data_IF_545023940628
#
_entry.id   IF_545023940628
#
_cell.length_a   1.000
_cell.length_b   1.000
_cell.length_c   1.000
_cell.angle_alpha   90.00
_cell.angle_beta   90.00
_cell.angle_gamma   90.00
#
_symmetry.space_group_name_H-M   'P 1'
#
loop_
_entity.id
_entity.type
_entity.pdbx_description
1 polymer ?
#
# COMPACT_ATOMS: atom_id res chain seq x y z
N UNK A 1 11.97 7.21 -16.52
CA UNK A 1 11.64 6.70 -17.57
C UNK A 1 10.24 6.61 -17.79
N UNK A 2 9.68 6.72 -19.17
CA UNK A 2 8.48 7.32 -19.28
C UNK A 2 7.79 5.18 -19.95
N UNK A 3 6.55 5.02 -18.76
CA UNK A 3 5.90 3.83 -19.09
C UNK A 3 4.23 3.78 -19.30
N UNK A 4 3.63 3.17 -19.73
CA UNK A 4 2.32 2.72 -19.97
C UNK A 4 2.13 1.83 -18.95
N UNK A 5 1.14 1.86 -17.71
CA UNK A 5 1.07 0.35 -16.86
C UNK A 5 0.15 -0.37 -18.03
N UNK A 6 -0.70 -0.10 -18.76
CA UNK A 6 -1.76 -0.97 -19.29
C UNK A 6 -1.98 -0.41 -21.05
N UNK A 7 -0.57 -1.05 -21.35
CA UNK A 7 -0.42 -0.47 -22.95
C UNK A 7 -1.71 -1.13 -23.95
N UNK A 8 -1.87 -2.57 -23.73
CA UNK A 8 -2.67 -3.57 -24.23
C UNK A 8 -4.18 -2.66 -24.60
N UNK A 9 -4.40 -1.75 -23.83
CA UNK A 9 -5.69 -0.65 -23.80
C UNK A 9 -5.68 0.00 -24.90
N UNK A 10 -4.91 0.13 -25.75
CA UNK A 10 -4.70 0.62 -26.86
C UNK A 10 -5.15 -0.02 -28.17
N UNK A 11 -5.23 -1.52 -27.81
CA UNK A 11 -5.93 -2.29 -29.01
C UNK A 11 -7.26 -2.48 -29.24
N UNK A 12 -7.95 -1.36 -28.16
CA UNK A 12 -9.46 -0.91 -28.38
C UNK A 12 -9.60 0.35 -29.06
N UNK A 13 -8.78 1.01 -29.84
CA UNK A 13 -8.86 1.93 -30.76
C UNK A 13 -9.35 1.71 -31.78
N UNK A 14 -9.15 0.59 -32.56
CA UNK A 14 -10.42 0.34 -33.48
C UNK A 14 -11.94 0.04 -33.16
N UNK A 15 -12.21 -0.14 -31.82
CA UNK A 15 -13.56 -0.39 -31.44
C UNK A 15 -14.60 0.80 -31.38
N UNK A 16 -14.61 2.03 -32.08
CA UNK A 16 -15.96 2.85 -32.55
C UNK A 16 -15.92 2.37 -34.27
N UNK A 17 -15.31 2.14 -34.93
CA UNK A 17 -15.20 1.26 -36.50
C UNK A 17 -16.07 0.20 -36.50
N UNK A 18 -15.60 -0.84 -35.63
CA UNK A 18 -16.29 -1.71 -35.19
C UNK A 18 -17.35 -1.76 -34.71
N UNK A 19 -17.95 -1.08 -33.66
CA UNK A 19 -19.01 -0.97 -33.30
C UNK A 19 -20.04 -0.58 -34.07
N UNK A 20 -19.50 0.69 -35.02
CA UNK A 20 -20.51 1.18 -36.27
C UNK A 20 -20.75 0.23 -37.51
N UNK A 21 -19.61 -0.73 -37.60
CA UNK A 21 -19.91 -1.87 -38.69
C UNK A 21 -20.84 -2.65 -38.15
N UNK A 22 -20.92 -3.18 -36.84
CA UNK A 22 -21.85 -3.81 -36.39
C UNK A 22 -23.41 -3.70 -36.14
N UNK A 23 -23.43 -2.33 -35.47
CA UNK A 23 -24.40 -2.02 -34.71
C UNK A 23 -25.53 -1.63 -36.15
N UNK A 24 -26.26 -1.60 -36.28
CA UNK A 24 -27.27 -1.27 -37.59
C UNK A 24 -27.63 0.02 -37.23
N UNK A 25 -27.80 0.92 -37.81
CA UNK A 25 -28.16 2.38 -38.48
C UNK A 25 -29.07 2.78 -37.30
N UNK A 26 -29.23 3.62 -36.27
CA UNK A 26 -29.96 3.99 -35.67
C UNK A 26 -31.27 4.53 -36.79
N UNK A 27 -32.12 4.58 -36.65
CA UNK A 27 -33.11 5.08 -37.32
C UNK A 27 -33.25 6.46 -36.28
N UNK A 28 -32.76 7.41 -37.30
CA UNK A 28 -33.10 9.30 -36.68
C UNK A 28 -34.48 9.17 -36.95
N UNK A 29 -35.27 9.29 -35.95
CA UNK A 29 -36.52 9.36 -35.66
C UNK A 29 -37.34 10.78 -36.21
N UNK A 30 -36.12 11.56 -37.26
CA UNK A 30 -37.11 12.61 -38.10
C UNK A 30 -38.37 11.95 -38.91
N UNK A 31 -38.97 12.91 -38.80
CA UNK A 31 -40.28 12.04 -40.03
C UNK A 31 -40.07 12.10 -40.95
N UNK A 32 -39.36 11.22 -42.17
CA UNK A 32 -39.04 11.22 -43.57
C UNK A 32 -40.14 11.13 -44.22
N UNK A 33 -40.55 12.51 -44.82
CA UNK A 33 -41.87 12.04 -45.63
C UNK A 33 -41.50 11.66 -46.72
N UNK A 34 -41.89 10.33 -47.21
CA UNK A 34 -42.57 9.68 -48.23
C UNK A 34 -43.21 9.95 -49.04
N UNK A 35 -42.37 10.60 -50.19
CA UNK A 35 -42.96 11.26 -51.21
C UNK A 35 -42.78 10.23 -52.28
N UNK A 36 -44.04 9.77 -52.97
CA UNK A 36 -43.82 8.56 -53.94
C UNK A 36 -42.81 9.05 -55.81
N UNK A 37 -42.95 10.85 -55.49
CA UNK A 37 -42.11 11.05 -56.93
C UNK A 37 -40.77 12.07 -56.73
N UNK A 38 -39.97 11.50 -55.74
CA UNK A 38 -38.55 11.39 -55.65
C UNK A 38 -37.78 11.35 -56.78
N UNK A 39 -38.12 10.30 -57.73
CA UNK A 39 -37.25 10.25 -58.73
C UNK A 39 -37.38 11.31 -59.77
N UNK A 40 -38.63 11.87 -59.80
CA UNK A 40 -38.76 13.11 -60.55
C UNK A 40 -38.24 13.95 -60.26
N UNK A 41 -38.86 14.99 -58.90
CA UNK A 41 -37.59 15.56 -58.06
C UNK A 41 -36.25 15.72 -58.49
N UNK A 42 -35.71 14.79 -57.86
CA UNK A 42 -34.12 14.49 -58.18
C UNK A 42 -34.01 14.66 -60.04
N UNK A 43 -34.71 14.26 -60.93
CA UNK A 43 -34.36 15.09 -62.46
C UNK A 43 -34.82 16.22 -62.48
N UNK A 44 -35.94 17.32 -61.79
CA UNK A 44 -35.91 18.46 -61.88
C UNK A 44 -35.00 19.07 -61.03
N UNK A 45 -34.35 18.41 -59.88
CA UNK A 45 -33.39 19.25 -59.18
C UNK A 45 -31.90 18.92 -60.10
N UNK A 46 -31.59 18.19 -61.04
CA UNK A 46 -30.11 18.12 -61.03
C UNK A 46 -29.13 18.02 -59.87
N UNK A 47 -29.52 17.08 -59.18
CA UNK A 47 -28.85 16.86 -57.96
C UNK A 47 -29.36 15.42 -57.56
N UNK A 48 -28.70 14.18 -57.76
CA UNK A 48 -28.99 13.04 -56.96
C UNK A 48 -28.34 13.29 -55.50
N UNK A 49 -29.63 12.65 -54.61
CA UNK A 49 -29.98 12.80 -53.35
C UNK A 49 -28.29 12.35 -52.63
N UNK A 50 -27.20 13.06 -52.19
CA UNK A 50 -25.84 12.55 -52.10
C UNK A 50 -26.38 12.03 -50.24
N UNK A 51 -26.35 10.42 -49.93
CA UNK A 51 -25.93 10.71 -49.10
C UNK A 51 -24.99 11.09 -47.96
N UNK A 52 -24.89 11.97 -47.31
CA UNK A 52 -24.19 12.80 -46.32
C UNK A 52 -23.85 12.36 -45.34
N UNK A 53 -22.69 11.11 -45.99
CA UNK A 53 -21.77 10.76 -45.26
C UNK A 53 -20.93 11.50 -44.41
N UNK A 54 -20.64 11.64 -42.84
CA UNK A 54 -20.08 13.10 -42.35
C UNK A 54 -18.96 13.23 -42.58
N UNK A 55 -18.43 14.17 -42.97
CA UNK A 55 -17.21 14.70 -43.60
C UNK A 55 -16.31 14.31 -42.16
N UNK A 56 -15.34 13.64 -42.30
CA UNK A 56 -14.11 12.98 -41.78
C UNK A 56 -13.59 14.31 -40.50
N UNK A 57 -13.17 15.62 -41.53
CA UNK A 57 -13.29 17.12 -40.44
C UNK A 57 -14.84 16.60 -39.56
N UNK A 58 -15.89 16.26 -39.21
CA UNK A 58 -16.49 15.93 -38.31
C UNK A 58 -16.38 14.75 -37.79
N UNK A 59 -15.63 14.02 -37.98
CA UNK A 59 -15.19 12.96 -36.88
C UNK A 59 -14.29 13.32 -36.32
N UNK A 60 -12.94 14.22 -37.31
CA UNK A 60 -11.77 14.43 -36.45
C UNK A 60 -11.74 14.35 -35.23
N UNK A 61 -12.22 15.58 -34.30
CA UNK A 61 -12.63 15.79 -32.97
C UNK A 61 -13.13 14.75 -32.14
N UNK A 62 -13.84 13.88 -32.47
CA UNK A 62 -14.66 12.85 -31.52
C UNK A 62 -13.28 11.50 -32.05
N UNK A 63 -12.72 11.04 -32.72
CA UNK A 63 -11.38 10.33 -33.21
C UNK A 63 -10.38 10.72 -32.22
N UNK A 64 -10.16 12.47 -31.61
CA UNK A 64 -9.40 12.49 -31.18
C UNK A 64 -9.41 12.59 -29.64
N UNK A 65 -10.68 12.43 -29.21
CA UNK A 65 -11.25 12.72 -27.80
C UNK A 65 -11.44 11.09 -27.35
N UNK A 66 -11.86 10.14 -28.31
CA UNK A 66 -11.47 8.83 -28.56
C UNK A 66 -9.91 8.23 -27.70
N UNK A 67 -9.24 8.62 -28.66
CA UNK A 67 -7.45 8.45 -28.47
C UNK A 67 -6.74 9.12 -27.43
N UNK A 68 -7.44 10.30 -26.81
CA UNK A 68 -7.00 10.57 -26.34
C UNK A 68 -7.58 9.78 -24.75
N UNK A 69 -8.46 9.54 -24.63
CA UNK A 69 -9.37 8.73 -22.99
C UNK A 69 -8.67 7.69 -22.78
N UNK A 70 -8.34 6.60 -24.46
CA UNK A 70 -7.71 5.42 -24.56
C UNK A 70 -6.61 5.47 -23.58
N UNK A 71 -5.28 6.95 -24.22
CA UNK A 71 -4.25 7.34 -23.74
C UNK A 71 -4.20 7.52 -21.92
N UNK A 72 -5.68 8.20 -21.39
CA UNK A 72 -6.02 8.13 -19.93
C UNK A 72 -5.94 7.23 -19.66
N UNK A 73 -6.34 5.80 -19.94
CA UNK A 73 -6.75 4.48 -19.08
C UNK A 73 -5.63 3.92 -19.62
N UNK A 74 -4.64 4.24 -20.51
CA UNK A 74 -3.36 3.76 -20.52
C UNK A 74 -2.61 3.56 -19.39
N UNK A 75 -2.71 4.32 -19.05
CA UNK A 75 -2.19 5.53 -17.79
C UNK A 75 -0.49 5.36 -17.22
N UNK A 76 -0.50 6.23 -18.26
CA UNK A 76 1.22 7.07 -18.54
C UNK A 76 1.95 7.57 -17.32
N UNK A 77 2.96 6.54 -17.02
CA UNK A 77 3.66 6.94 -15.69
C UNK A 77 4.65 7.36 -16.22
N UNK A 78 5.26 8.43 -15.31
CA UNK A 78 6.88 8.78 -15.09
C UNK A 78 7.25 8.27 -14.02
N UNK A 79 8.48 6.96 -14.11
CA UNK A 79 8.78 6.35 -13.09
C UNK A 79 10.85 6.95 -12.82
N UNK A 80 10.39 7.65 -11.37
CA UNK A 80 11.46 8.29 -11.01
C UNK A 80 12.58 7.26 -11.20
N UNK A 81 13.79 7.87 -10.85
CA UNK A 81 14.72 6.90 -9.99
C UNK A 81 14.50 5.97 -9.14
N UNK A 82 15.35 4.78 -9.16
CA UNK A 82 14.85 3.73 -8.17
C UNK A 82 15.55 4.13 -6.82
N UNK A 83 14.01 4.65 -6.30
CA UNK A 83 15.18 4.70 -4.63
C UNK A 83 15.26 3.03 -4.03
N UNK A 84 16.11 2.87 -3.30
CA UNK A 84 16.64 1.79 -2.86
C UNK A 84 15.96 1.88 -1.26
N UNK A 85 14.75 1.30 -1.42
CA UNK A 85 13.59 1.23 -0.22
C UNK A 85 14.12 -0.35 0.78
N UNK A 86 15.09 0.42 2.09
CA UNK A 86 15.41 -1.29 2.08
C UNK A 86 14.20 -2.02 2.61
N UNK A 87 14.21 -3.30 1.58
CA UNK A 87 12.88 -3.77 1.98
C UNK A 87 13.81 -4.98 2.92
N UNK A 88 12.81 -4.55 3.78
CA UNK A 88 11.80 -6.16 5.14
C UNK A 88 13.74 -6.26 5.54
N UNK A 89 14.26 -5.56 6.65
CA UNK A 89 14.77 -6.32 7.71
C UNK A 89 14.35 -7.26 8.40
N UNK A 90 14.97 -7.73 9.41
CA UNK A 90 14.53 -8.56 10.53
C UNK A 90 13.36 -8.50 10.47
N UNK A 91 12.64 -9.45 11.40
CA UNK A 91 11.22 -9.78 11.76
C UNK A 91 11.07 -10.16 13.14
N UNK A 92 11.98 -8.94 14.07
CA UNK A 92 12.16 -9.07 15.57
C UNK A 92 11.13 -9.20 16.51
N UNK A 93 10.61 -9.82 17.25
CA UNK A 93 9.55 -10.01 18.02
C UNK A 93 10.73 -10.52 19.79
N UNK A 94 10.43 -9.23 20.47
CA UNK A 94 10.62 -9.39 21.77
C UNK A 94 10.00 -9.32 22.78
N UNK A 95 10.21 -10.71 23.39
CA UNK A 95 9.41 -10.99 24.38
C UNK A 95 10.20 -10.79 25.96
N UNK A 96 9.11 -9.69 26.97
CA UNK A 96 9.90 -8.98 28.36
C UNK A 96 9.29 -9.74 29.40
N UNK A 97 9.43 -10.26 29.90
CA UNK A 97 9.00 -10.71 31.48
C UNK A 97 8.63 -9.75 32.39
N UNK A 98 7.65 -9.88 32.67
CA UNK A 98 6.84 -8.50 33.64
C UNK A 98 6.30 -9.61 34.76
N UNK A 99 6.68 -10.76 35.30
CA UNK A 99 6.39 -11.40 36.43
C UNK A 99 7.13 -10.35 37.58
N UNK A 100 6.69 -11.04 39.07
CA UNK A 100 6.80 -10.02 39.82
C UNK A 100 8.17 -10.14 40.22
N UNK A 101 9.23 -10.85 39.90
CA UNK A 101 10.68 -11.28 40.13
C UNK A 101 11.30 -9.60 39.75
N UNK A 102 10.84 -9.60 38.15
CA UNK A 102 11.74 -8.33 37.54
C UNK A 102 11.26 -7.08 38.37
N UNK A 103 10.73 -6.82 39.53
CA UNK A 103 10.46 -5.57 40.10
C UNK A 103 11.94 -5.74 41.27
N UNK A 104 12.36 -6.36 41.24
CA UNK A 104 13.77 -6.28 41.92
C UNK A 104 15.00 -5.26 41.85
N UNK A 105 15.28 -4.57 42.83
CA UNK A 105 16.21 -3.44 42.52
C UNK A 105 17.61 -3.76 43.41
N UNK A 106 18.09 -5.44 42.24
CA UNK A 106 19.63 -5.41 42.28
C UNK A 106 20.23 -5.11 41.22
N UNK A 107 20.06 -4.79 40.25
CA UNK A 107 20.41 -3.90 39.21
C UNK A 107 21.04 -2.87 39.47
N UNK A 108 22.49 -2.37 38.29
CA UNK A 108 23.09 -1.19 38.91
C UNK A 108 23.29 -0.55 37.21
N UNK A 109 22.45 0.60 37.40
CA UNK A 109 22.43 1.34 35.88
C UNK A 109 23.04 3.00 36.59
N UNK A 110 24.11 3.43 35.97
CA UNK A 110 24.41 5.17 35.85
C UNK A 110 24.43 5.06 37.78
N UNK A 111 25.26 3.91 38.23
CA UNK A 111 25.30 4.28 39.39
C UNK A 111 24.67 4.42 40.56
N UNK A 112 23.07 3.90 40.12
CA UNK A 112 21.51 3.65 40.90
C UNK A 112 21.69 2.18 40.67
N UNK A 113 20.92 2.17 42.35
CA UNK A 113 20.01 0.66 41.89
C UNK A 113 18.46 0.65 40.78
N UNK A 114 18.31 -0.14 40.18
CA UNK A 114 16.91 -0.07 39.58
C UNK A 114 16.73 -1.50 39.68
N UNK A 115 15.20 -1.37 39.58
CA UNK A 115 14.75 -2.71 38.77
C UNK A 115 15.41 -3.48 37.37
N UNK A 116 15.10 -4.54 37.43
CA UNK A 116 15.38 -5.40 36.81
C UNK A 116 14.61 -5.29 35.39
N UNK A 117 13.22 -4.90 35.56
CA UNK A 117 12.25 -4.10 34.82
C UNK A 117 12.87 -3.17 34.20
N UNK A 118 13.02 -1.73 34.85
CA UNK A 118 13.25 -0.60 35.00
C UNK A 118 14.86 -0.52 33.88
N UNK A 119 15.84 -1.50 34.30
CA UNK A 119 16.97 -1.64 33.47
C UNK A 119 16.71 -2.45 32.05
N UNK A 120 16.03 -3.27 31.62
CA UNK A 120 15.51 -3.57 30.59
C UNK A 120 14.49 -2.86 29.52
N UNK A 121 13.74 -1.82 30.34
CA UNK A 121 13.24 -0.78 29.49
C UNK A 121 14.12 0.50 29.03
N UNK A 122 15.36 0.88 29.83
CA UNK A 122 15.86 1.55 29.24
C UNK A 122 17.18 1.05 28.21
N UNK A 123 17.59 0.05 28.32
CA UNK A 123 18.98 -0.42 27.28
C UNK A 123 17.75 -1.21 25.78
N UNK A 124 16.29 -1.68 26.26
CA UNK A 124 15.57 -2.09 24.70
C UNK A 124 15.26 -1.04 24.39
N UNK A 125 14.65 -0.10 25.13
CA UNK A 125 14.29 0.92 24.20
C UNK A 125 15.46 1.79 23.55
N UNK A 126 16.80 2.43 23.89
CA UNK A 126 17.67 2.29 23.01
C UNK A 126 17.97 1.30 21.65
N UNK A 127 18.11 0.21 21.84
CA UNK A 127 18.36 -0.93 21.14
C UNK A 127 17.00 -0.73 19.90
N UNK A 128 15.55 -0.98 20.53
CA UNK A 128 14.75 -0.50 19.17
C UNK A 128 15.08 0.56 18.70
N UNK A 129 15.76 1.89 18.81
CA UNK A 129 15.65 2.84 18.29
C UNK A 129 16.75 2.87 17.33
N UNK A 130 18.09 2.13 17.50
CA UNK A 130 19.03 1.57 16.29
C UNK A 130 19.03 0.63 15.36
N UNK A 131 17.19 0.13 15.63
CA UNK A 131 16.88 -0.57 14.54
C UNK A 131 16.40 -0.26 13.31
N UNK A 132 17.12 0.76 12.46
CA UNK A 132 16.56 1.36 11.09
C UNK A 132 16.45 0.25 10.13
N UNK A 133 15.15 -0.18 10.14
CA UNK A 133 14.96 -1.02 8.50
C UNK A 133 14.34 -2.40 9.09
N UNK A 134 14.06 -3.01 10.53
CA UNK A 134 13.48 -3.64 11.22
C UNK A 134 12.33 -4.05 11.30
N UNK A 135 11.85 -4.49 11.61
CA UNK A 135 10.41 -4.65 12.07
C UNK A 135 10.52 -5.42 13.38
N UNK A 136 9.97 -4.68 14.30
CA UNK A 136 9.99 -4.95 15.72
C UNK A 136 8.46 -5.05 16.58
N UNK A 137 8.43 -5.73 16.96
CA UNK A 137 7.11 -6.11 18.05
C UNK A 137 7.51 -6.49 19.20
N UNK A 138 6.45 -6.36 20.42
CA UNK A 138 6.53 -6.55 21.43
C UNK A 138 5.70 -7.43 21.90
N UNK A 139 6.34 -8.58 22.77
CA UNK A 139 5.17 -9.68 23.49
C UNK A 139 5.79 -9.30 25.53
N UNK A 140 4.44 -8.63 25.93
CA UNK A 140 4.63 -9.35 27.18
C UNK A 140 4.27 -10.41 28.11
N UNK A 141 4.94 -10.89 28.82
CA UNK A 141 4.43 -12.47 29.16
C UNK A 141 4.79 -12.45 31.13
N UNK A 142 4.05 -13.09 31.49
CA UNK A 142 3.88 -13.23 32.95
C UNK A 142 3.21 -14.36 33.46
N UNK A 143 2.17 -14.75 34.16
CA UNK A 143 1.35 -16.16 33.88
C UNK A 143 1.06 -16.38 32.69
N UNK A 144 0.34 -15.20 31.77
CA UNK A 144 0.43 -15.43 30.52
C UNK A 144 0.92 -14.80 29.87
N UNK A 145 0.68 -14.72 28.47
CA UNK A 145 1.50 -13.80 26.91
C UNK A 145 0.70 -13.72 26.42
N UNK A 146 1.13 -11.91 26.24
CA UNK A 146 0.25 -10.92 25.29
C UNK A 146 1.20 -10.41 24.77
N UNK A 147 0.31 -10.19 23.32
CA UNK A 147 1.11 -9.52 22.43
C UNK A 147 0.56 -7.60 22.66
N UNK A 148 1.92 -7.07 22.28
CA UNK A 148 1.63 -5.45 22.98
C UNK A 148 1.67 -4.90 21.67
N UNK A 149 2.67 -5.12 21.68
CA UNK A 149 3.00 -4.12 19.86
C UNK A 149 2.96 -5.54 18.82
N UNK A 150 2.25 -5.63 17.57
CA UNK A 150 1.97 -6.75 15.96
C UNK A 150 3.41 -5.81 15.66
N UNK A 151 4.17 -6.16 15.02
CA UNK A 151 5.28 -6.15 14.18
C UNK A 151 5.06 -5.00 13.23
N UNK A 152 5.74 -4.00 13.12
CA UNK A 152 5.88 -2.80 12.92
C UNK A 152 7.27 -2.12 12.92
N UNK A 153 7.30 -0.90 11.91
CA UNK A 153 8.26 -0.46 11.65
C UNK A 153 8.12 1.23 12.82
N UNK A 154 7.01 1.04 12.92
CA UNK A 154 6.97 1.95 14.35
C UNK A 154 7.52 2.19 15.37
N UNK A 155 8.80 2.20 15.36
CA UNK A 155 9.63 1.59 17.01
C UNK A 155 8.96 2.59 17.83
N UNK A 156 9.30 3.64 17.64
CA UNK A 156 8.29 4.80 18.72
C UNK A 156 7.35 3.96 19.61
N UNK A 157 5.88 3.55 19.13
CA UNK A 157 5.00 3.12 19.23
C UNK A 157 5.13 1.91 20.36
N UNK A 158 6.14 1.14 20.00
CA UNK A 158 7.00 0.13 20.30
C UNK A 158 8.02 0.18 21.57
N UNK A 159 8.28 1.58 21.70
CA UNK A 159 9.16 1.85 23.42
C UNK A 159 8.25 2.76 24.18
N UNK A 160 6.99 3.33 23.31
CA UNK A 160 6.10 3.78 24.31
C UNK A 160 5.31 2.59 25.00
N UNK A 161 5.39 1.16 24.57
CA UNK A 161 4.26 0.47 24.90
C UNK A 161 5.19 -0.04 26.27
N UNK A 162 6.71 -0.31 25.71
CA UNK A 162 7.58 -1.12 26.44
C UNK A 162 7.58 -0.22 28.33
N UNK A 163 7.76 1.07 27.70
CA UNK A 163 7.86 1.93 28.63
C UNK A 163 6.71 2.34 29.44
N UNK A 164 5.54 1.86 29.21
CA UNK A 164 4.12 1.70 30.37
C UNK A 164 3.95 0.26 30.59
N UNK A 165 4.89 -0.81 30.35
CA UNK A 165 4.90 -1.95 30.96
C UNK A 165 4.78 -2.22 32.59
N UNK A 166 4.23 -3.07 32.94
CA UNK A 166 4.01 -2.69 34.33
C UNK A 166 4.20 -4.15 35.17
N UNK A 167 4.67 -3.80 35.84
CA UNK A 167 5.29 -5.75 36.64
C UNK A 167 3.65 -5.85 37.24
N UNK A 168 3.60 -7.41 37.07
CA UNK A 168 2.09 -8.10 37.00
C UNK A 168 1.18 -8.18 36.08
N UNK A 169 1.38 -6.68 35.19
CA UNK A 169 -0.05 -6.59 34.52
C UNK A 169 -0.19 -7.96 33.31
N UNK A 170 0.97 -8.96 33.20
CA UNK A 170 0.33 -10.47 32.46
C UNK A 170 0.59 -11.56 33.52
N UNK A 171 0.55 -11.13 35.24
CA UNK A 171 0.35 -11.67 36.48
C UNK A 171 1.62 -12.31 36.67
N UNK A 172 1.50 -12.97 37.88
CA UNK A 172 2.61 -13.16 38.72
C UNK A 172 3.67 -14.22 38.55
N UNK A 173 3.43 -15.05 37.95
CA UNK A 173 4.40 -16.04 37.46
C UNK A 173 5.18 -15.83 36.22
N UNK A 174 5.38 -17.16 35.45
CA UNK A 174 6.72 -16.83 34.42
C UNK A 174 6.16 -18.07 33.30
N UNK A 175 5.83 -17.80 32.43
CA UNK A 175 4.82 -18.54 31.01
C UNK A 175 5.75 -18.09 30.00
N UNK A 176 7.64 -18.67 30.19
CA UNK A 176 8.11 -19.08 29.35
C UNK A 176 7.64 -19.71 27.80
N UNK A 177 7.00 -21.14 28.05
CA UNK A 177 6.98 -21.57 26.92
C UNK A 177 5.59 -20.89 26.15
N UNK A 178 4.54 -20.27 26.71
CA UNK A 178 3.43 -19.73 26.56
C UNK A 178 4.03 -18.24 25.16
N UNK A 179 4.94 -17.89 25.84
CA UNK A 179 5.36 -16.86 25.32
C UNK A 179 6.04 -17.46 24.05
N UNK A 180 6.53 -18.19 24.15
CA UNK A 180 7.37 -18.84 22.72
C UNK A 180 6.71 -19.34 21.79
N UNK A 181 5.26 -19.82 22.04
CA UNK A 181 4.64 -20.38 21.22
C UNK A 181 3.73 -19.19 20.62
N UNK A 182 3.23 -18.08 21.53
CA UNK A 182 2.80 -16.85 20.89
C UNK A 182 3.80 -16.27 19.80
N UNK A 183 5.05 -16.01 20.19
CA UNK A 183 5.66 -15.65 19.26
C UNK A 183 6.44 -16.50 18.16
N UNK A 184 5.94 -17.62 18.12
CA UNK A 184 5.64 -18.79 17.06
C UNK A 184 4.76 -18.76 16.13
N UNK A 185 3.43 -18.46 16.97
CA UNK A 185 2.14 -17.97 16.07
C UNK A 185 2.25 -17.01 15.00
N UNK A 186 3.06 -15.72 15.79
CA UNK A 186 3.02 -14.46 15.03
C UNK A 186 4.13 -14.22 13.82
N UNK A 187 5.62 -15.60 14.27
CA UNK A 187 6.32 -15.18 13.33
C UNK A 187 6.30 -16.57 12.23
N UNK A 188 5.51 -17.41 12.03
CA UNK A 188 5.83 -18.13 10.73
C UNK A 188 5.00 -17.80 9.64
N UNK A 189 4.31 -16.38 9.63
CA UNK A 189 3.64 -15.97 8.96
C UNK A 189 4.49 -15.01 7.82
N UNK A 190 5.92 -14.90 8.52
CA UNK A 190 6.96 -14.06 7.97
C UNK A 190 7.89 -14.97 7.07
N UNK A 191 8.86 -14.67 6.27
CA UNK A 191 9.58 -14.80 5.88
C UNK A 191 10.75 -15.67 6.42
N UNK A 192 11.17 -16.69 6.93
CA UNK A 192 11.61 -18.03 7.64
C UNK A 192 13.12 -17.39 7.91
N UNK A 193 13.51 -16.72 7.16
CA UNK A 193 15.50 -15.57 7.08
C UNK A 193 15.40 -14.83 7.68
N UNK A 194 14.16 -14.12 8.41
CA UNK A 194 13.30 -12.75 8.88
C UNK A 194 13.32 -13.06 10.53
N UNK A 195 12.71 -14.57 11.21
CA UNK A 195 12.02 -15.05 12.00
C UNK A 195 13.24 -14.92 12.94
N UNK A 196 12.80 -13.57 13.93
CA UNK A 196 13.92 -13.80 15.07
C UNK A 196 13.00 -13.33 16.31
N UNK A 197 13.29 -14.20 17.88
CA UNK A 197 12.55 -13.86 18.95
C UNK A 197 13.95 -13.59 19.78
N UNK A 198 13.66 -12.70 20.65
CA UNK A 198 14.54 -12.43 21.60
C UNK A 198 13.80 -12.46 22.96
N UNK A 199 14.18 -13.55 23.71
CA UNK A 199 13.28 -13.58 25.37
C UNK A 199 14.06 -13.04 26.45
N UNK A 200 13.38 -12.66 27.24
CA UNK A 200 14.53 -12.08 28.45
C UNK A 200 13.66 -12.07 29.73
N UNK A 201 14.38 -13.00 30.37
CA UNK A 201 13.48 -13.20 31.94
C UNK A 201 14.75 -13.48 32.44
N UNK A 202 13.86 -13.21 33.87
CA UNK A 202 15.08 -12.92 35.20
C UNK A 202 15.17 -14.64 36.18
N UNK A 203 13.63 -15.44 35.78
CA UNK A 203 13.51 -16.55 36.75
C UNK A 203 13.05 -18.05 35.43
N UNK A 204 12.80 -18.95 36.07
CA UNK A 204 12.56 -20.32 35.93
C UNK A 204 11.04 -20.47 35.32
N UNK A 205 10.48 -21.20 34.55
CA UNK A 205 9.05 -20.88 34.31
C UNK A 205 8.49 -22.15 35.00
N UNK A 206 7.46 -21.21 35.82
CA UNK A 206 6.78 -21.69 36.83
C UNK A 206 5.14 -21.19 36.66
N UNK A 207 5.00 -20.97 35.22
CA UNK A 207 3.78 -21.00 34.94
C UNK A 207 3.48 -21.43 33.23
N UNK A 208 2.37 -21.15 32.77
CA UNK A 208 1.68 -21.87 31.48
C UNK A 208 1.09 -22.63 31.52
N UNK A 209 1.01 -23.23 29.85
CA UNK A 209 0.31 -24.26 29.51
C UNK A 209 1.34 -25.35 28.68
N UNK A 210 2.41 -24.20 28.36
CA UNK A 210 3.11 -25.11 27.23
C UNK A 210 4.43 -25.36 27.66
N UNK A 211 4.99 -26.45 28.17
CA UNK A 211 6.62 -26.17 28.56
C UNK A 211 7.76 -25.88 27.79
N UNK A 212 8.41 -25.04 28.08
CA UNK A 212 9.14 -24.59 27.26
C UNK A 212 9.59 -25.04 26.29
N UNK A 213 10.69 -26.29 26.56
CA UNK A 213 11.61 -27.00 25.36
C UNK A 213 10.53 -27.70 24.52
N UNK A 214 9.48 -27.52 24.74
CA UNK A 214 8.18 -27.85 23.60
C UNK A 214 7.72 -27.12 22.39
N UNK A 215 7.74 -25.61 23.31
CA UNK A 215 7.61 -24.26 22.38
C UNK A 215 8.73 -23.91 21.51
N UNK A 216 10.04 -24.34 22.24
CA UNK A 216 11.58 -24.37 21.04
C UNK A 216 11.66 -25.36 20.00
N UNK A 217 11.06 -26.89 20.61
CA UNK A 217 10.97 -27.14 19.49
C UNK A 217 10.24 -27.10 18.47
N UNK A 218 8.94 -26.69 18.44
CA UNK A 218 7.85 -26.07 17.07
C UNK A 218 8.61 -24.71 16.75
N UNK A 219 9.23 -23.87 17.80
CA UNK A 219 9.67 -22.41 17.27
C UNK A 219 10.88 -23.16 16.19
N UNK A 220 12.01 -24.25 16.59
CA UNK A 220 13.22 -24.55 15.18
C UNK A 220 12.60 -25.37 14.58
N UNK A 221 11.33 -25.98 14.34
CA UNK A 221 10.60 -26.31 13.01
C UNK A 221 10.03 -25.55 12.65
N UNK A 222 9.47 -24.35 12.73
CA UNK A 222 8.99 -23.20 12.09
C UNK A 222 10.22 -22.17 11.51
N UNK A 223 11.20 -22.67 11.77
CA UNK A 223 12.54 -21.98 11.17
C UNK A 223 12.51 -20.59 12.15
N UNK A 224 11.90 -20.48 13.80
CA UNK A 224 11.97 -19.10 14.59
C UNK A 224 13.28 -19.66 15.11
N UNK A 225 14.61 -18.47 15.14
CA UNK A 225 15.76 -18.34 16.17
C UNK A 225 15.26 -17.56 17.23
N UNK A 226 15.34 -17.90 18.41
CA UNK A 226 15.34 -17.42 19.44
C UNK A 226 16.80 -17.20 20.35
N UNK A 227 17.13 -16.11 20.77
CA UNK A 227 18.20 -15.64 21.36
C UNK A 227 17.16 -15.36 22.96
N UNK A 228 18.50 -16.10 24.05
CA UNK A 228 17.50 -15.90 25.38
C UNK A 228 18.75 -14.86 26.54
N UNK A 229 18.08 -14.21 26.89
CA UNK A 229 18.64 -12.89 28.07
C UNK A 229 18.38 -13.32 29.33
N UNK A 230 18.97 -14.25 30.31
CA UNK A 230 18.78 -14.55 31.48
C UNK A 230 19.21 -12.83 32.35
N UNK A 231 18.53 -12.28 32.58
CA UNK A 231 18.73 -11.12 33.79
C UNK A 231 18.99 -11.53 35.22
N UNK A 232 19.89 -10.91 36.08
CA UNK A 232 19.98 -10.45 37.54
C UNK A 232 21.77 -10.55 38.01
N UNK A 233 21.33 -9.67 39.20
CA UNK A 233 22.27 -9.53 39.65
C UNK A 233 23.85 -11.62 40.09
N UNK A 234 25.28 -10.68 40.22
CA UNK A 234 25.32 -11.31 40.36
C UNK A 234 25.87 -12.18 41.93
N UNK A 235 25.59 -13.29 42.65
CA UNK A 235 25.48 -13.66 43.76
C UNK A 235 26.54 -13.24 44.57
N UNK A 236 27.90 -13.14 43.97
CA UNK A 236 29.19 -13.01 44.36
C UNK A 236 29.28 -11.77 44.94
N UNK A 237 28.86 -11.05 43.98
CA UNK A 237 29.21 -9.32 43.97
C UNK A 237 28.29 -8.90 45.10
N UNK A 238 27.02 -9.27 45.40
CA UNK A 238 26.46 -8.49 46.11
C UNK A 238 26.64 -9.04 47.90
N UNK A 239 27.54 -8.10 48.55
CA UNK A 239 28.27 -8.48 49.76
C UNK A 239 27.12 -8.45 50.74
N UNK A 240 25.46 -8.44 50.70
CA UNK A 240 24.45 -8.55 51.67
C UNK A 240 23.91 -9.42 51.46
N UNK A 241 24.31 -10.84 52.42
CA UNK A 241 23.58 -11.85 52.49
C UNK A 241 22.07 -10.80 52.85
N UNK A 242 21.04 -11.52 51.77
CA UNK A 242 19.69 -11.22 51.72
C UNK A 242 19.03 -11.12 53.11
N UNK A 243 18.27 -10.46 53.61
CA UNK A 243 17.89 -10.36 54.90
C UNK A 243 17.00 -11.69 55.92
N UNK A 244 16.65 -12.92 54.40
CA UNK A 244 16.11 -13.74 54.80
C UNK A 244 16.69 -15.00 53.92
N UNK A 245 17.44 -15.06 52.96
CA UNK A 245 18.63 -15.98 52.41
C UNK A 245 16.89 -16.26 51.20
N UNK A 246 16.60 -15.48 50.46
CA UNK A 246 16.09 -15.27 49.38
C UNK A 246 16.56 -14.37 48.44
N UNK A 247 17.91 -14.92 47.76
CA UNK A 247 18.05 -14.08 46.85
C UNK A 247 17.42 -15.00 44.77
N UNK A 248 16.51 -13.91 44.80
CA UNK A 248 15.97 -14.21 43.46
C UNK A 248 16.67 -14.52 42.09
N UNK A 249 17.80 -14.13 42.43
CA UNK A 249 18.75 -14.55 41.02
C UNK A 249 19.28 -15.97 41.10
N UNK A 250 19.24 -16.47 41.96
CA UNK A 250 19.18 -18.32 42.53
C UNK A 250 18.26 -18.54 41.92
N UNK A 251 17.06 -18.36 41.16
CA UNK A 251 15.85 -18.66 40.41
C UNK A 251 15.45 -18.97 38.93
N UNK A 252 16.66 -18.24 38.68
CA UNK A 252 17.04 -18.30 36.93
C UNK A 252 17.40 -19.66 36.31
N UNK A 253 16.55 -20.28 35.78
CA UNK A 253 17.08 -21.69 35.18
C UNK A 253 18.02 -21.71 33.65
N UNK A 254 19.09 -21.39 34.20
CA UNK A 254 20.36 -20.85 32.72
C UNK A 254 20.16 -21.58 31.57
N UNK A 255 20.07 -23.52 32.19
CA UNK A 255 20.33 -24.98 31.70
C UNK A 255 19.21 -24.57 30.89
N UNK A 256 18.13 -24.77 30.89
CA UNK A 256 16.68 -24.72 29.87
C UNK A 256 16.80 -23.10 28.94
N UNK A 257 16.86 -22.04 29.42
CA UNK A 257 17.52 -20.84 28.63
C UNK A 257 18.86 -20.87 27.75
N UNK A 258 19.61 -21.68 27.89
CA UNK A 258 20.41 -22.53 27.26
C UNK A 258 20.15 -23.22 26.21
N UNK A 259 19.69 -24.29 26.24
CA UNK A 259 18.76 -24.79 25.99
C UNK A 259 17.69 -25.02 24.87
N UNK A 260 17.17 -23.91 25.06
CA UNK A 260 16.14 -23.30 23.75
C UNK A 260 16.81 -22.46 22.95
N UNK A 261 17.97 -21.61 22.95
CA UNK A 261 19.00 -20.96 22.78
C UNK A 261 19.43 -22.12 21.45
N UNK A 262 20.01 -22.81 22.02
CA UNK A 262 21.21 -24.17 21.16
C UNK A 262 19.44 -24.87 20.07
N UNK A 263 18.46 -25.18 20.72
CA UNK A 263 17.49 -25.72 20.45
C UNK A 263 16.85 -25.24 18.36
N UNK A 264 16.92 -23.66 18.57
CA UNK A 264 16.94 -22.94 17.55
C UNK A 264 17.80 -22.67 16.88
N UNK A 265 19.00 -22.99 17.05
CA UNK A 265 20.58 -21.94 16.47
C UNK A 265 20.22 -20.84 16.89
N UNK A 266 19.81 -20.04 17.75
CA UNK A 266 20.52 -18.94 18.60
C UNK A 266 21.24 -18.70 19.88
N UNK A 267 21.44 -17.97 20.34
CA UNK A 267 22.62 -18.04 21.47
C UNK A 267 21.79 -16.97 22.73
N UNK A 268 22.52 -18.36 24.31
CA UNK A 268 22.52 -17.68 25.45
C UNK A 268 23.14 -16.38 25.73
N UNK A 269 22.93 -15.43 26.38
CA UNK A 269 23.55 -14.79 27.22
C UNK A 269 23.09 -14.29 28.75
N UNK A 270 23.71 -13.92 29.27
CA UNK A 270 23.74 -13.68 30.74
C UNK A 270 23.56 -12.17 31.14
N UNK A 271 23.06 -11.56 31.72
CA UNK A 271 22.87 -10.00 31.83
C UNK A 271 23.50 -9.57 33.40
N UNK A 272 23.98 -9.38 34.30
CA UNK A 272 24.50 -9.00 35.17
C UNK A 272 24.63 -7.82 35.86
N UNK A 273 24.46 -6.13 34.53
CA UNK A 273 24.53 -4.95 34.51
C UNK A 273 23.95 -4.63 33.29
N UNK A 274 23.73 -3.17 33.35
CA UNK A 274 23.81 -2.44 32.36
C UNK A 274 24.66 -2.38 31.45
N UNK A 275 26.05 -2.82 31.37
CA UNK A 275 27.23 -2.49 30.35
C UNK A 275 27.00 -4.03 29.58
N UNK A 276 27.26 -5.32 30.09
CA UNK A 276 26.74 -6.06 29.71
C UNK A 276 25.41 -6.59 28.73
N UNK A 277 24.38 -5.92 29.31
CA UNK A 277 22.98 -6.15 28.56
C UNK A 277 23.17 -4.95 26.99
N UNK A 278 23.97 -4.13 27.25
CA UNK A 278 24.01 -3.01 26.09
C UNK A 278 25.14 -4.07 25.05
N UNK A 279 26.44 -4.57 25.54
CA UNK A 279 26.96 -5.22 24.70
C UNK A 279 26.09 -6.49 23.96
N UNK A 280 25.37 -7.20 24.73
CA UNK A 280 25.01 -8.24 24.31
C UNK A 280 23.94 -7.61 22.98
N UNK A 281 22.96 -6.39 23.53
CA UNK A 281 22.79 -5.61 21.91
C UNK A 281 23.86 -5.86 20.71
N UNK A 282 24.67 -5.48 20.68
CA UNK A 282 26.01 -4.95 20.00
C UNK A 282 26.46 -6.60 19.29
N UNK A 283 26.45 -7.63 20.15
CA UNK A 283 26.52 -8.82 19.24
C UNK A 283 25.24 -9.55 18.49
N UNK A 284 24.33 -9.15 19.06
CA UNK A 284 22.83 -9.75 18.35
C UNK A 284 22.57 -8.93 16.62
N UNK A 285 23.05 -7.84 16.82
CA UNK A 285 23.86 -7.07 15.53
C UNK A 285 24.50 -7.98 14.61
N UNK A 286 25.59 -7.97 15.16
CA UNK A 286 26.40 -8.94 14.67
C UNK A 286 26.12 -10.21 14.09
N UNK A 287 25.32 -11.15 14.96
CA UNK A 287 25.15 -12.53 14.44
C UNK A 287 23.73 -12.40 13.41
N UNK A 288 22.85 -11.38 13.29
CA UNK A 288 21.78 -11.36 12.46
C UNK A 288 22.24 -10.02 11.73
N UNK A 289 23.24 -10.28 10.69
CA UNK A 289 23.50 -9.24 9.53
C UNK A 289 22.10 -8.87 8.81
N UNK A 290 21.59 -7.80 8.56
CA UNK A 290 20.62 -7.17 7.98
C UNK A 290 20.87 -7.98 6.24
N UNK A 291 19.74 -9.24 6.18
CA UNK A 291 20.07 -8.68 4.35
C UNK A 291 19.39 -8.04 3.72
N UNK A 292 19.91 -6.95 3.31
CA UNK A 292 19.45 -5.89 2.64
C UNK A 292 19.14 -6.49 1.25
N UNK A 293 18.79 -7.24 0.85
CA UNK A 293 17.85 -7.19 -0.80
C UNK A 293 17.02 -5.67 -1.04
N UNK A 294 17.71 -4.95 -1.78
CA UNK A 294 17.40 -3.75 -2.13
C UNK A 294 16.07 -4.47 -3.10
N UNK A 295 14.69 -3.92 -2.53
CA UNK A 295 13.69 -4.00 -3.26
C UNK A 295 13.31 -2.56 -3.88
N UNK A 296 13.81 -2.43 -4.89
CA UNK A 296 13.97 -1.45 -6.11
C UNK A 296 12.32 -0.91 -6.14
N UNK A 297 12.14 0.08 -5.29
CA UNK A 297 10.92 0.86 -5.26
C UNK A 297 10.60 2.09 -5.95
N UNK A 298 10.16 1.88 -7.34
CA UNK A 298 9.80 2.92 -8.19
C UNK A 298 9.00 3.96 -8.13
N UNK A 299 9.12 5.54 -7.35
CA UNK A 299 7.95 6.10 -6.89
C UNK A 299 7.23 6.45 -8.92
N UNK A 300 6.39 5.84 -8.54
CA UNK A 300 5.64 6.16 -10.22
C UNK A 300 4.45 7.42 -9.89
N UNK A 301 4.95 8.53 -10.79
CA UNK A 301 3.84 9.87 -10.61
C UNK A 301 3.04 9.34 -12.33
N UNK A 302 2.01 8.94 -11.43
CA UNK A 302 0.97 9.23 -12.57
C UNK A 302 0.73 10.10 -13.13
N UNK A 303 0.79 10.56 -14.71
CA UNK A 303 0.26 11.20 -15.78
C UNK A 303 -1.03 10.65 -16.29
N UNK A 304 -2.16 10.21 -15.91
CA UNK A 304 -3.28 10.16 -16.39
C UNK A 304 -4.05 11.54 -16.73
N UNK A 305 -4.21 11.95 -15.61
CA UNK A 305 -4.85 13.76 -15.21
C UNK A 305 -4.93 14.32 -17.21
N UNK A 306 -3.29 14.41 -17.38
CA UNK A 306 -3.51 15.26 -18.29
C UNK A 306 -4.40 15.45 -19.94
N UNK A 307 -4.14 13.90 -20.29
CA UNK A 307 -4.91 13.35 -21.21
C UNK A 307 -5.93 13.53 -20.92
N UNK A 308 -6.73 12.82 -20.27
CA UNK A 308 -8.48 13.54 -19.35
C UNK A 308 -8.95 14.37 -19.16
N UNK A 309 -7.63 15.46 -18.69
CA UNK A 309 -8.11 16.72 -18.82
C UNK A 309 -8.71 17.72 -19.92
N UNK A 310 -7.33 16.95 -20.98
CA UNK A 310 -7.56 17.35 -21.97
C UNK A 310 -8.68 17.31 -23.26
N UNK A 311 -8.66 15.93 -23.12
CA UNK A 311 -10.36 15.10 -23.67
C UNK A 311 -11.70 15.48 -23.20
N UNK A 312 -11.21 15.72 -21.58
CA UNK A 312 -12.85 17.03 -21.40
C UNK A 312 -13.02 18.12 -21.37
N UNK A 313 -11.72 19.16 -21.68
CA UNK A 313 -12.26 20.16 -22.37
C UNK A 313 -12.46 20.25 -23.99
N UNK A 314 -11.82 19.72 -24.64
CA UNK A 314 -12.04 18.78 -25.73
C UNK A 314 -13.92 18.81 -26.17
N UNK A 315 -13.95 17.69 -25.10
CA UNK A 315 -15.59 17.38 -25.61
C UNK A 315 -16.16 18.64 -24.96
N UNK A 316 -16.51 19.34 -23.56
CA UNK A 316 -16.79 20.67 -23.44
C UNK A 316 -16.91 21.74 -25.01
N UNK A 317 -15.87 22.15 -25.44
CA UNK A 317 -15.69 23.41 -26.46
C UNK A 317 -16.64 22.11 -27.35
N UNK A 318 -16.52 21.03 -27.18
CA UNK A 318 -17.23 20.62 -28.92
C UNK A 318 -18.72 20.94 -28.55
N UNK A 319 -19.18 20.19 -27.77
CA UNK A 319 -20.75 20.65 -27.09
C UNK A 319 -21.54 21.99 -27.50
N UNK A 320 -20.30 23.04 -26.53
CA UNK A 320 -20.76 24.54 -26.47
C UNK A 320 -20.55 24.84 -28.27
N UNK A 321 -19.40 24.60 -29.49
CA UNK A 321 -20.30 24.72 -30.40
C UNK A 321 -21.25 24.36 -31.19
N UNK A 322 -21.87 22.93 -30.67
CA UNK A 322 -22.64 22.30 -31.39
C UNK A 322 -24.13 23.19 -30.61
N UNK A 323 -24.01 23.76 -29.33
CA UNK A 323 -24.71 24.37 -28.95
C UNK A 323 -25.12 25.95 -28.97
N UNK A 324 -23.70 26.21 -29.94
CA UNK A 324 -23.80 27.88 -29.92
C UNK A 324 -24.71 28.47 -30.74
N UNK A 325 -25.62 29.40 -31.11
CA UNK A 325 -26.82 29.94 -31.59
C UNK A 325 -26.30 30.68 -32.88
N UNK A 326 -24.84 30.61 -33.29
CA UNK A 326 -24.68 30.80 -34.61
C UNK A 326 -25.34 30.13 -35.71
N UNK A 327 -25.58 28.79 -35.21
CA UNK A 327 -26.61 28.29 -36.14
C UNK A 327 -27.93 28.68 -36.72
N UNK A 328 -27.73 29.18 -36.09
CA UNK A 328 -29.73 29.91 -36.07
C UNK A 328 -29.33 31.17 -36.95
N UNK A 329 -28.50 31.86 -37.07
CA UNK A 329 -28.16 33.09 -38.19
C UNK A 329 -27.46 32.31 -39.26
N UNK A 330 -27.23 31.41 -39.67
CA UNK A 330 -26.84 30.61 -40.53
C UNK A 330 -28.37 30.39 -41.28
N UNK A 331 -29.06 29.25 -40.61
CA UNK A 331 -30.66 28.97 -40.42
C UNK A 331 -31.53 30.28 -40.98
N UNK A 332 -31.45 31.22 -40.67
CA UNK A 332 -32.51 32.03 -41.29
C UNK A 332 -31.74 33.08 -42.41
N UNK A 333 -30.73 32.93 -43.02
CA UNK A 333 -30.16 33.25 -44.10
C UNK A 333 -30.07 32.57 -45.52
N UNK A 334 -30.60 31.40 -45.13
CA UNK A 334 -30.77 29.73 -45.64
C UNK A 334 -32.47 30.06 -45.87
N UNK A 335 -32.95 31.47 -46.24
CA UNK A 335 -34.18 31.53 -46.82
C UNK A 335 -33.97 31.06 -48.12
N UNK A 336 -35.09 29.47 -48.17
CA UNK A 336 -35.18 29.04 -49.52
C UNK A 336 -35.23 29.94 -50.56
N UNK A 337 -34.51 29.60 -51.52
CA UNK A 337 -34.29 30.76 -52.79
C UNK A 337 -35.44 30.15 -53.59
N UNK A 338 -36.52 29.71 -53.34
CA UNK A 338 -37.93 29.15 -54.02
C UNK A 338 -39.10 30.86 -54.31
N UNK A 339 -38.81 31.96 -53.82
CA UNK A 339 -39.15 32.88 -53.89
C UNK A 339 -38.26 33.95 -54.70
N UNK A 340 -37.17 33.60 -55.45
CA UNK A 340 -36.79 34.55 -56.60
C UNK A 340 -37.66 34.57 -58.08
N UNK A 341 -38.65 35.22 -58.27
CA UNK A 341 -39.22 34.79 -59.99
C UNK A 341 -38.19 34.77 -60.81
N UNK A 342 -37.77 33.70 -61.56
CA UNK A 342 -37.10 33.19 -62.63
C UNK A 342 -37.31 34.01 -63.83
N UNK A 343 -35.63 34.64 -63.72
CA UNK A 343 -35.67 35.65 -65.06
C UNK A 343 -36.35 35.44 -66.22
N UNK A 344 -36.96 34.00 -66.66
CA UNK A 344 -37.95 34.33 -67.88
C UNK A 344 -39.26 34.64 -67.63
N UNK A 345 -39.63 34.98 -66.13
CA UNK A 345 -41.01 35.89 -66.26
C UNK A 345 -41.19 37.07 -66.17
N UNK A 346 -39.75 38.07 -66.12
CA UNK A 346 -39.63 39.27 -66.45
C UNK A 346 -39.72 39.43 -68.05
N UNK A 347 -39.25 38.58 -68.86
CA UNK A 347 -39.24 38.72 -70.05
C UNK A 347 -40.89 38.60 -70.74
N UNK A 348 -41.13 37.51 -70.47
CA UNK A 348 -42.72 37.34 -70.68
C UNK A 348 -43.89 38.54 -70.30
N UNK A 349 -43.75 39.16 -68.94
CA UNK A 349 -44.71 40.12 -69.04
C UNK A 349 -44.10 41.40 -69.65
N UNK A 350 -42.98 41.54 -69.85
CA UNK A 350 -42.52 42.85 -71.05
C UNK A 350 -43.01 42.41 -72.56
N UNK A 351 -43.10 41.11 -72.60
CA UNK A 351 -43.74 40.81 -74.40
C UNK A 351 -44.91 40.66 -74.14
N UNK A 352 -46.07 40.59 -73.19
CA UNK A 352 -47.39 41.13 -73.30
C UNK A 352 -48.12 42.21 -73.12
N UNK A 353 -47.69 43.12 -72.34
CA UNK A 353 -47.33 44.49 -72.70
C UNK A 353 -47.25 45.37 -73.59
N UNK A 354 -45.84 44.50 -74.75
CA UNK A 354 -46.32 45.29 -75.60
C UNK A 354 -47.15 44.39 -77.08
N UNK A 355 -48.18 43.92 -76.77
CA UNK A 355 -49.10 43.27 -77.87
C UNK A 355 -50.34 44.48 -77.40
N UNK A 356 -50.45 44.96 -76.39
CA UNK A 356 -52.00 45.72 -75.37
C UNK A 356 -51.82 47.32 -76.23
N UNK A 357 -50.65 47.26 -76.93
CA UNK A 357 -50.86 48.45 -77.69
C UNK A 357 -50.31 48.86 -79.17
N UNK A 358 -51.59 48.06 -79.29
CA UNK A 358 -51.45 47.79 -80.99
C UNK A 358 -53.15 48.05 -81.10
#
# INVERSE_FOLDING_TARGET
>A
MFELAWPWLLLLAPLPWLLRALLPAADSGEPVLKVGFLRELESLAGRRARLHLPSWRQQAPLVLIWGLLLLAAARPQWLGEPVQVAASGRDLLVAVDVSGSMDYPDMQWKGEDVSRLDLVKALLGDFLQARKGDRVGLILFGSEAYLQAPLTFDRRTVRTFLDEALIGIAGKNTAIGDAIGLAVKRLRERPAQSRVLILITDGANNGGQIPPLTAARLAAQENVRIYTIGIGANPEASGTPGLLGLNPSLDLDEASLREIAELTHGSYFRAHDGAELAAIGETLDQLEPVAQQPTQARAAQALYAWPLALALLLSVLLVCATLWPDNLLQRQLRRPRFLQPHPQWRQRLKRLRLRSRR
#
